data_IF_683317031070
#
_entry.id   IF_683317031070
#
_cell.length_a   1.000
_cell.length_b   1.000
_cell.length_c   1.000
_cell.angle_alpha   90.00
_cell.angle_beta   90.00
_cell.angle_gamma   90.00
#
_symmetry.space_group_name_H-M   'P 1'
#
loop_
_entity.id
_entity.type
_entity.pdbx_description
1 polymer ?
#
# COMPACT_ATOMS: atom_id res chain seq x y z
N UNK A 1 6.21 9.57 23.11
CA UNK A 1 5.29 9.19 22.42
C UNK A 1 5.90 10.01 20.91
N UNK A 2 6.53 9.41 20.00
CA UNK A 2 7.04 9.87 19.12
C UNK A 2 6.45 8.80 17.68
N UNK A 3 5.55 10.04 16.65
CA UNK A 3 5.31 8.98 15.40
C UNK A 3 6.37 9.64 14.42
N UNK A 4 6.46 7.66 13.35
CA UNK A 4 7.58 8.22 12.98
C UNK A 4 7.24 7.69 11.26
N UNK A 5 7.48 8.64 10.32
CA UNK A 5 7.00 8.53 9.08
C UNK A 5 8.16 7.99 8.52
N UNK A 6 7.98 6.85 7.51
CA UNK A 6 9.01 5.96 6.98
C UNK A 6 8.40 5.84 5.40
N UNK A 7 9.10 6.35 4.29
CA UNK A 7 8.74 6.04 2.90
C UNK A 7 9.22 5.10 2.42
N UNK A 8 9.43 4.58 1.43
CA UNK A 8 9.37 3.70 0.71
C UNK A 8 10.85 2.61 1.57
N UNK A 9 10.14 1.58 1.65
CA UNK A 9 11.60 0.40 2.34
C UNK A 9 12.16 -0.39 1.28
N UNK A 10 11.21 -0.77 0.15
CA UNK A 10 11.34 -1.81 -1.13
C UNK A 10 12.20 -2.75 -0.54
N UNK A 11 11.46 -3.66 -0.07
CA UNK A 11 12.31 -4.90 1.04
C UNK A 11 13.80 -4.62 1.41
N UNK A 12 14.35 -3.31 1.60
CA UNK A 12 15.70 -2.64 2.64
C UNK A 12 15.35 -3.09 3.65
N UNK A 13 15.57 -4.08 4.56
CA UNK A 13 14.96 -4.68 5.79
C UNK A 13 16.45 -4.18 6.65
N UNK A 14 17.35 -4.36 6.25
CA UNK A 14 18.56 -4.42 7.07
C UNK A 14 18.75 -2.41 7.38
N UNK A 15 18.90 -1.89 6.00
CA UNK A 15 18.51 -0.68 6.29
C UNK A 15 17.63 -0.22 7.09
N UNK A 16 16.58 -0.52 7.15
CA UNK A 16 15.37 -0.45 8.16
C UNK A 16 15.52 -0.25 9.55
N UNK A 17 16.35 -1.72 9.60
CA UNK A 17 17.12 -1.68 10.99
C UNK A 17 17.71 -0.83 11.58
N UNK A 18 18.80 -0.68 10.42
CA UNK A 18 19.90 0.51 10.95
C UNK A 18 18.93 1.74 11.45
N UNK A 19 17.60 2.12 10.54
CA UNK A 19 17.36 3.34 10.97
C UNK A 19 16.29 2.87 12.33
N UNK A 20 15.84 2.37 12.16
CA UNK A 20 14.87 2.04 13.53
C UNK A 20 15.28 2.38 14.99
N UNK A 21 17.18 1.38 14.75
CA UNK A 21 18.01 1.72 15.66
C UNK A 21 18.73 3.09 16.02
N UNK A 22 18.36 3.48 15.28
CA UNK A 22 19.11 5.30 15.16
C UNK A 22 18.23 6.20 15.27
N UNK A 23 16.85 5.82 15.42
CA UNK A 23 15.94 6.63 16.23
C UNK A 23 15.61 6.50 17.63
N UNK A 24 15.91 4.96 17.77
CA UNK A 24 15.68 4.49 19.36
C UNK A 24 13.99 4.03 19.39
N UNK A 25 13.80 3.57 18.62
CA UNK A 25 12.30 2.84 18.56
C UNK A 25 12.05 2.20 18.91
N UNK A 26 10.61 2.39 19.78
CA UNK A 26 10.86 1.40 20.88
C UNK A 26 8.83 1.15 20.80
N UNK A 27 8.41 -0.24 20.90
CA UNK A 27 6.96 -0.55 20.37
C UNK A 27 6.43 -0.09 21.60
N UNK A 28 7.06 -0.06 22.98
CA UNK A 28 6.10 0.75 23.96
C UNK A 28 5.63 2.00 24.15
N UNK A 29 6.24 2.74 23.25
CA UNK A 29 6.13 3.89 23.22
C UNK A 29 5.73 4.73 21.98
N UNK A 30 6.65 4.28 20.87
CA UNK A 30 6.25 4.80 19.53
C UNK A 30 4.82 4.05 18.60
N UNK A 31 5.38 5.13 17.52
CA UNK A 31 4.51 4.51 16.55
C UNK A 31 4.99 5.02 14.80
N UNK A 32 4.92 3.29 13.92
CA UNK A 32 5.61 3.58 12.44
C UNK A 32 4.29 4.11 11.60
N UNK A 33 5.02 4.78 10.39
CA UNK A 33 3.62 5.32 9.55
C UNK A 33 4.74 4.58 8.57
N UNK A 34 4.16 3.22 7.55
CA UNK A 34 4.89 2.95 6.19
C UNK A 34 4.20 4.20 5.20
N UNK A 35 5.07 4.54 4.33
CA UNK A 35 4.25 5.66 2.94
C UNK A 35 3.89 3.97 1.81
N UNK A 36 3.93 2.87 1.88
CA UNK A 36 3.20 2.55 1.11
C UNK A 36 5.10 1.56 0.04
N UNK A 37 4.97 0.87 -0.35
CA UNK A 37 6.29 0.31 -1.41
C UNK A 37 7.11 -0.08 0.06
N UNK A 38 6.60 -0.95 0.47
CA UNK A 38 7.81 -2.16 1.38
C UNK A 38 8.02 -3.06 1.31
N UNK A 39 7.42 -3.74 -0.20
CA UNK A 39 8.33 -5.03 -0.80
C UNK A 39 8.96 -4.69 -2.11
N UNK A 40 9.16 -5.48 -2.96
CA UNK A 40 9.81 -5.23 -3.73
C UNK A 40 11.13 -4.56 -4.42
N UNK A 41 12.15 -4.44 -5.46
CA UNK A 41 13.47 -4.40 -5.82
C UNK A 41 14.73 -4.78 -4.63
N UNK A 42 14.60 -4.65 -3.47
CA UNK A 42 15.60 -5.00 -2.65
C UNK A 42 15.16 -6.82 -2.52
N UNK A 43 16.61 -7.58 -1.93
CA UNK A 43 16.13 -8.85 -1.53
C UNK A 43 15.62 -9.22 -0.27
N UNK A 44 14.59 -8.48 0.13
CA UNK A 44 14.32 -9.36 1.52
C UNK A 44 12.76 -8.48 1.86
N UNK A 45 12.43 -8.81 0.71
CA UNK A 45 10.83 -8.02 0.62
C UNK A 45 10.10 -9.24 1.45
N UNK A 46 9.88 -10.46 2.19
CA UNK A 46 9.43 -11.16 2.32
C UNK A 46 9.75 -11.05 4.34
N UNK A 47 10.54 -10.63 4.56
CA UNK A 47 11.22 -10.44 5.69
C UNK A 47 10.81 -9.01 6.31
N UNK A 48 10.31 -7.78 5.48
CA UNK A 48 9.93 -6.69 5.41
C UNK A 48 8.96 -6.94 5.78
N UNK A 49 7.82 -7.46 5.12
CA UNK A 49 6.57 -7.38 5.38
C UNK A 49 6.09 -8.35 6.35
N UNK A 50 6.81 -9.45 6.86
CA UNK A 50 6.23 -9.86 7.71
C UNK A 50 7.02 -9.26 9.28
N UNK A 51 8.21 -8.35 9.26
CA UNK A 51 8.69 -7.46 10.15
C UNK A 51 7.37 -6.33 10.57
N UNK A 52 6.44 -5.53 9.22
CA UNK A 52 5.73 -4.95 9.52
C UNK A 52 4.44 -5.12 10.18
N UNK A 53 4.00 -6.29 9.66
CA UNK A 53 2.80 -7.10 10.13
C UNK A 53 2.82 -7.52 11.60
N UNK A 54 4.20 -8.01 12.00
CA UNK A 54 4.16 -8.59 13.52
C UNK A 54 4.70 -7.10 14.50
N UNK A 55 4.52 -6.04 13.69
CA UNK A 55 4.63 -4.92 14.86
C UNK A 55 3.02 -4.81 15.17
N UNK A 56 1.77 -5.01 15.07
CA UNK A 56 0.97 -4.78 14.51
C UNK A 56 0.73 -3.09 15.00
N UNK A 57 -0.29 -2.95 16.66
CA UNK A 57 -0.74 -1.57 16.62
C UNK A 57 -0.20 -0.48 16.85
N UNK A 58 1.27 -0.99 16.60
CA UNK A 58 2.84 -0.07 16.69
C UNK A 58 2.95 0.22 15.23
N UNK A 59 2.34 -0.19 14.10
CA UNK A 59 3.17 -0.05 12.85
C UNK A 59 1.54 0.20 12.06
N UNK A 60 1.49 1.73 11.21
CA UNK A 60 0.16 1.97 10.03
C UNK A 60 0.79 1.89 8.90
N UNK A 61 0.19 1.22 7.90
CA UNK A 61 0.83 2.10 6.27
C UNK A 61 -0.35 2.28 5.52
N UNK A 62 0.02 2.66 4.10
CA UNK A 62 -0.93 2.68 3.31
C UNK A 62 -0.58 2.02 1.97
N UNK A 63 -0.87 1.67 1.39
CA UNK A 63 -0.90 0.53 -0.01
C UNK A 63 0.03 1.39 -0.91
N UNK A 64 1.11 1.27 -1.57
CA UNK A 64 2.14 1.57 -2.70
C UNK A 64 1.83 0.51 -3.76
N UNK A 65 2.44 1.25 -4.91
CA UNK A 65 2.49 0.63 -6.08
C UNK A 65 2.74 -0.76 -6.26
N UNK A 66 4.17 -1.25 -5.31
CA UNK A 66 4.56 -2.62 -5.88
C UNK A 66 4.11 -2.75 -4.77
N UNK A 67 3.20 -2.63 -3.24
CA UNK A 67 2.88 -3.78 -2.64
C UNK A 67 1.37 -4.11 -3.42
N UNK A 68 0.40 -3.32 -4.35
CA UNK A 68 -0.58 -3.38 -4.97
C UNK A 68 -0.31 -4.36 -6.02
N UNK A 69 1.27 -4.32 -6.72
CA UNK A 69 1.58 -5.31 -7.86
C UNK A 69 1.39 -6.54 -6.99
N UNK A 70 2.05 -7.00 -5.67
CA UNK A 70 2.22 -8.01 -5.20
C UNK A 70 0.77 -8.73 -4.74
N UNK A 71 -0.02 -7.78 -4.51
CA UNK A 71 -1.42 -8.24 -4.67
C UNK A 71 -1.72 -8.43 -5.79
N UNK A 72 -1.93 -7.86 -6.46
CA UNK A 72 -2.15 -8.49 -8.37
C UNK A 72 -1.34 -10.05 -8.67
N UNK A 73 -0.38 -10.00 -8.46
CA UNK A 73 0.44 -11.42 -8.61
C UNK A 73 0.15 -12.51 -7.77
N UNK A 74 -1.31 -12.07 -6.53
CA UNK A 74 -1.32 -13.35 -6.16
C UNK A 74 -2.53 -13.78 -6.14
N UNK A 75 -3.09 -12.86 -6.60
CA UNK A 75 -5.12 -12.83 -6.57
C UNK A 75 -5.43 -12.82 -7.96
N UNK A 76 -4.57 -12.31 -9.21
CA UNK A 76 -5.41 -12.30 -10.14
C UNK A 76 -4.75 -12.64 -11.60
N UNK A 77 -4.66 -12.96 -12.73
CA UNK A 77 -3.97 -14.03 -13.57
C UNK A 77 -2.69 -13.08 -14.07
N UNK A 78 -2.28 -11.89 -13.05
CA UNK A 78 -0.95 -11.49 -13.36
C UNK A 78 0.13 -12.73 -12.86
N UNK A 79 1.41 -12.42 -13.82
CA UNK A 79 2.29 -13.08 -12.93
C UNK A 79 3.61 -12.17 -13.10
N UNK A 80 4.69 -12.52 -11.61
CA UNK A 80 5.90 -11.67 -11.15
C UNK A 80 6.48 -11.48 -12.89
N UNK A 81 7.48 -10.38 -12.78
CA UNK A 81 8.11 -10.62 -14.08
C UNK A 81 9.71 -10.51 -12.93
N UNK A 82 10.90 -10.68 -14.09
CA UNK A 82 12.06 -10.63 -14.11
C UNK A 82 12.53 -9.94 -12.94
N UNK A 83 12.28 -9.12 -12.90
CA UNK A 83 12.50 -7.63 -11.63
C UNK A 83 12.12 -7.55 -10.60
N UNK A 84 11.15 -8.54 -10.41
CA UNK A 84 10.42 -8.54 -8.97
C UNK A 84 10.78 -9.42 -8.06
N UNK A 85 11.20 -8.83 -6.91
CA UNK A 85 12.00 -9.37 -5.74
C UNK A 85 11.09 -9.75 -4.47
N UNK A 86 9.53 -10.16 -4.87
CA UNK A 86 8.55 -10.19 -3.66
C UNK A 86 8.47 -12.34 -4.01
N UNK A 87 9.38 -12.80 -4.97
CA UNK A 87 8.51 -13.76 -5.38
C UNK A 87 8.42 -15.00 -4.46
N UNK A 88 9.23 -14.94 -3.42
CA UNK A 88 9.80 -15.65 -1.99
C UNK A 88 8.04 -15.61 -1.03
N UNK A 89 7.06 -14.37 -1.16
CA UNK A 89 6.39 -14.13 -0.38
C UNK A 89 5.20 -14.88 -1.12
N UNK A 90 5.20 -14.78 -2.35
CA UNK A 90 4.34 -15.71 -3.26
C UNK A 90 4.13 -17.36 -2.75
N UNK A 91 5.31 -17.98 -2.44
CA UNK A 91 5.60 -19.01 -2.31
C UNK A 91 5.95 -19.11 -0.73
N UNK A 92 5.54 -18.38 0.14
CA UNK A 92 5.68 -18.23 1.52
C UNK A 92 4.16 -19.56 2.22
N UNK A 93 5.51 -20.68 3.09
CA UNK A 93 3.63 -21.20 3.83
C UNK A 93 3.24 -19.83 4.41
N UNK A 94 2.65 -18.87 4.89
CA UNK A 94 2.33 -17.70 5.64
C UNK A 94 1.51 -16.59 4.71
N UNK A 95 1.63 -16.97 3.07
CA UNK A 95 1.28 -16.56 2.05
C UNK A 95 0.15 -15.62 2.20
N UNK A 96 -0.94 -16.68 2.40
CA UNK A 96 -2.30 -16.16 2.82
C UNK A 96 -2.21 -14.97 3.58
N UNK A 97 -1.43 -15.23 5.30
CA UNK A 97 -1.68 -13.99 6.12
C UNK A 97 -1.37 -12.71 5.19
N UNK A 98 -0.05 -13.05 4.73
CA UNK A 98 0.63 -11.55 3.68
C UNK A 98 -0.10 -10.87 3.43
N UNK A 99 -1.04 -11.57 2.55
CA UNK A 99 -1.97 -10.98 1.21
C UNK A 99 -3.09 -10.79 2.23
N UNK A 100 -3.44 -11.19 3.15
CA UNK A 100 -4.89 -10.70 3.82
C UNK A 100 -4.32 -9.50 4.94
N UNK A 101 -3.33 -9.15 5.24
CA UNK A 101 -2.59 -7.92 5.90
C UNK A 101 -2.90 -6.95 4.91
N UNK A 102 -2.21 -7.47 3.69
CA UNK A 102 -2.16 -6.12 2.70
C UNK A 102 -3.50 -5.71 2.50
N UNK A 103 -4.34 -6.78 1.96
CA UNK A 103 -5.80 -5.94 1.86
C UNK A 103 -6.62 -5.57 2.44
N UNK A 104 -5.86 -4.93 4.27
CA UNK A 104 -6.75 -4.35 5.33
C UNK A 104 -5.57 -3.08 5.15
N UNK A 105 -5.01 -2.85 4.50
CA UNK A 105 -4.31 -1.55 4.08
C UNK A 105 -5.17 -0.50 3.60
N UNK A 106 -5.32 0.69 4.43
CA UNK A 106 -5.85 1.91 3.48
C UNK A 106 -5.18 2.51 2.63
N UNK A 107 -5.37 2.98 1.16
CA UNK A 107 -5.05 3.86 1.00
C UNK A 107 -4.39 5.44 1.02
N UNK A 108 -5.07 6.14 1.99
CA UNK A 108 -4.79 7.06 2.78
C UNK A 108 -5.34 6.67 3.87
N UNK A 109 -4.44 7.69 5.03
CA UNK A 109 -4.40 7.69 6.70
C UNK A 109 -4.59 9.12 6.90
N UNK A 110 -5.45 9.31 7.82
CA UNK A 110 -5.72 10.82 8.21
C UNK A 110 -4.94 11.07 9.62
N UNK A 111 -3.77 11.47 10.03
CA UNK A 111 -3.08 11.49 11.35
C UNK A 111 -2.98 13.55 11.56
N UNK A 112 -3.47 13.19 12.75
CA UNK A 112 -3.86 14.82 12.72
C UNK A 112 -4.27 15.49 11.87
N UNK A 113 -3.23 16.65 11.27
CA UNK A 113 -3.95 17.67 10.39
C UNK A 113 -2.85 17.24 9.08
N UNK A 114 -2.49 16.16 8.69
CA UNK A 114 -1.75 15.60 7.66
C UNK A 114 -2.42 14.51 7.12
N UNK A 115 -2.39 13.99 5.76
CA UNK A 115 -3.31 12.71 5.03
C UNK A 115 -1.47 12.45 5.03
N UNK A 116 -1.45 11.24 4.83
CA UNK A 116 -0.57 9.82 4.64
C UNK A 116 -1.21 9.60 3.30
N UNK A 117 -0.49 9.24 1.92
CA UNK A 117 -0.88 8.85 1.25
C UNK A 117 0.47 8.48 -0.01
N UNK A 118 0.38 7.15 -0.72
CA UNK A 118 1.74 7.31 -0.90
C UNK A 118 2.57 7.87 -2.27
N UNK A 119 1.56 8.56 -3.15
CA UNK A 119 1.95 9.43 -4.44
C UNK A 119 1.22 11.10 -4.02
N UNK A 120 0.25 10.70 -3.91
CA UNK A 120 -0.21 11.88 -4.07
C UNK A 120 -1.82 12.56 -4.20
N UNK A 121 -3.07 13.73 -3.73
CA UNK A 121 -4.22 14.09 -4.05
C UNK A 121 -4.33 14.84 -4.97
N UNK A 122 -5.04 13.93 -6.15
CA UNK A 122 -5.34 15.12 -7.18
C UNK A 122 -5.22 16.84 -6.34
N UNK A 123 -4.97 17.53 -7.02
CA UNK A 123 -5.15 19.21 -6.97
C UNK A 123 -6.59 19.68 -6.68
N UNK A 124 -7.64 19.30 -7.30
CA UNK A 124 -9.19 19.46 -7.25
C UNK A 124 -9.99 18.63 -6.35
N UNK A 125 -9.08 17.61 -5.29
CA UNK A 125 -9.70 17.15 -4.21
C UNK A 125 -9.90 17.65 -2.94
N UNK A 126 -11.08 17.62 -1.98
CA UNK A 126 -10.45 17.93 -0.88
C UNK A 126 -10.16 16.85 0.03
N UNK A 127 -10.20 17.28 1.41
CA UNK A 127 -9.71 15.82 2.31
C UNK A 127 -10.91 14.78 2.42
N UNK A 128 -12.25 15.47 2.30
CA UNK A 128 -13.24 14.40 1.98
C UNK A 128 -13.49 13.26 0.68
N UNK A 129 -13.43 13.99 0.04
CA UNK A 129 -13.37 13.19 -1.17
C UNK A 129 -12.05 12.40 -1.62
N UNK A 130 -11.01 12.17 -1.00
CA UNK A 130 -10.16 11.34 -1.06
C UNK A 130 -10.55 10.21 -0.20
N UNK A 131 -11.01 11.07 0.77
CA UNK A 131 -11.12 9.87 2.25
C UNK A 131 -12.56 8.55 1.91
N UNK A 132 -13.26 9.88 1.37
CA UNK A 132 -14.08 8.64 0.65
C UNK A 132 -14.00 8.10 -0.61
N UNK A 133 -13.32 8.29 -1.19
CA UNK A 133 -13.28 7.52 -2.87
C UNK A 133 -11.85 6.55 -2.30
N UNK A 134 -10.64 6.94 -1.24
CA UNK A 134 -9.91 5.95 -1.14
C UNK A 134 -11.28 4.78 -0.28
N UNK A 135 -11.89 4.96 0.89
CA UNK A 135 -12.52 3.86 1.31
C UNK A 135 -13.73 3.25 0.09
N UNK A 136 -14.04 3.12 -0.75
CA UNK A 136 -14.55 2.73 -1.87
C UNK A 136 -13.83 1.84 -2.18
N UNK A 137 -12.40 2.04 -2.43
CA UNK A 137 -11.52 1.60 -2.93
C UNK A 137 -11.25 0.33 -1.88
N UNK A 138 -10.94 0.64 -0.84
CA UNK A 138 -10.62 -0.51 0.44
C UNK A 138 -11.74 -1.22 0.34
N UNK A 139 -13.13 -1.07 0.99
CA UNK A 139 -14.58 -2.16 0.61
C UNK A 139 -14.14 -3.12 -1.19
N UNK A 140 -13.92 -2.53 -1.53
CA UNK A 140 -13.74 -3.47 -3.03
C UNK A 140 -12.51 -4.35 -2.69
N UNK A 141 -11.24 -4.13 -2.25
CA UNK A 141 -10.17 -4.95 -1.63
C UNK A 141 -10.47 -5.73 -0.51
N UNK A 142 -11.65 -5.11 0.40
CA UNK A 142 -11.63 -6.05 1.32
C UNK A 142 -13.23 -7.26 0.58
N UNK A 143 -13.80 -7.37 0.01
CA UNK A 143 -15.07 -8.18 -0.50
C UNK A 143 -14.70 -9.11 -1.18
N UNK A 144 -15.53 -9.97 -1.50
CA UNK A 144 -15.75 -11.51 -2.02
C UNK A 144 -15.17 -11.81 -3.49
N UNK A 145 -14.73 -10.47 -4.20
CA UNK A 145 -14.98 -10.59 -5.72
C UNK A 145 -13.39 -9.75 -5.41
N UNK A 146 -12.34 -9.47 -4.82
CA UNK A 146 -11.13 -9.00 -4.89
C UNK A 146 -10.12 -9.32 -5.75
N UNK A 147 -10.16 -10.53 -6.37
CA UNK A 147 -9.48 -10.82 -7.42
C UNK A 147 -9.77 -10.00 -9.04
N UNK A 148 -11.17 -10.43 -9.22
CA UNK A 148 -11.74 -9.48 -10.47
C UNK A 148 -11.80 -8.22 -10.07
N UNK A 149 -11.75 -7.97 -9.17
CA UNK A 149 -11.74 -6.10 -9.14
C UNK A 149 -10.10 -5.99 -9.19
N UNK A 150 -9.14 -6.73 -8.70
CA UNK A 150 -8.11 -5.91 -9.35
C UNK A 150 -7.21 -6.27 -10.56
N UNK A 151 -8.29 -7.00 -11.23
CA UNK A 151 -7.75 -7.55 -12.85
C UNK A 151 -8.71 -6.28 -13.50
N UNK A 152 -9.72 -5.58 -13.33
CA UNK A 152 -9.89 -4.07 -13.26
C UNK A 152 -8.81 -3.01 -13.53
N UNK A 153 -8.24 -3.15 -12.52
CA UNK A 153 -7.14 -1.87 -11.86
C UNK A 153 -5.97 -1.41 -12.89
N UNK A 154 -5.30 -2.55 -13.45
CA UNK A 154 -4.38 -2.77 -14.26
C UNK A 154 -4.10 -1.87 -15.61
N UNK A 155 -5.69 -1.07 -15.59
CA UNK A 155 -5.46 0.47 -17.08
C UNK A 155 -4.90 1.42 -15.75
N UNK A 156 -4.14 1.98 -16.89
CA UNK A 156 -4.14 3.46 -16.87
C UNK A 156 -4.81 4.79 -17.10
N UNK A 157 -6.00 4.21 -17.87
CA UNK A 157 -7.50 5.14 -18.05
C UNK A 157 -8.33 5.38 -16.98
N UNK A 158 -8.96 6.29 -16.19
CA UNK A 158 -8.94 7.61 -17.27
C UNK A 158 -7.98 8.40 -16.59
N UNK A 159 -7.55 9.40 -17.23
CA UNK A 159 -6.41 10.16 -16.77
C UNK A 159 -6.86 11.75 -15.93
N UNK A 160 -8.21 11.80 -16.31
CA UNK A 160 -8.95 13.16 -15.40
C UNK A 160 -10.17 12.56 -14.77
N UNK A 161 -9.95 13.19 -13.56
CA UNK A 161 -11.50 13.42 -12.84
C UNK A 161 -12.65 13.41 -13.32
N UNK A 162 -13.73 12.98 -13.12
CA UNK A 162 -14.76 13.79 -13.49
C UNK A 162 -16.13 13.06 -12.35
N UNK A 163 -17.05 13.59 -12.02
CA UNK A 163 -18.35 13.03 -11.26
C UNK A 163 -19.05 12.00 -12.01
N UNK A 164 -19.44 12.12 -13.59
CA UNK A 164 -19.67 11.14 -13.95
C UNK A 164 -19.01 10.39 -14.47
N UNK A 165 -17.48 9.77 -13.71
CA UNK A 165 -17.20 8.53 -13.89
C UNK A 165 -17.88 7.40 -13.57
N UNK A 166 -18.08 6.35 -13.91
CA UNK A 166 -18.65 4.97 -13.30
C UNK A 166 -17.99 4.25 -11.81
N UNK A 167 -18.26 3.52 -11.14
CA UNK A 167 -17.75 3.27 -9.91
C UNK A 167 -16.47 2.84 -10.33
N UNK A 168 -16.31 1.89 -11.49
CA UNK A 168 -14.63 1.03 -11.75
C UNK A 168 -13.68 1.90 -12.07
N UNK A 169 -13.81 3.36 -13.09
CA UNK A 169 -13.37 4.29 -13.43
C UNK A 169 -12.61 5.12 -12.30
N UNK A 170 -13.98 5.51 -11.79
CA UNK A 170 -13.50 6.43 -10.32
C UNK A 170 -12.59 5.37 -9.90
N UNK A 171 -12.66 4.39 -9.13
CA UNK A 171 -11.53 3.38 -8.88
C UNK A 171 -10.43 2.91 -8.89
N UNK A 172 -10.10 3.04 -10.23
CA UNK A 172 -9.02 3.23 -11.22
C UNK A 172 -8.51 4.55 -11.29
N UNK A 173 -9.32 5.55 -11.14
CA UNK A 173 -8.33 6.74 -10.89
C UNK A 173 -8.15 7.13 -9.50
N UNK A 174 -8.89 6.62 -8.58
CA UNK A 174 -8.45 7.06 -7.42
C UNK A 174 -7.15 6.04 -6.76
N UNK A 175 -6.49 4.95 -7.57
CA UNK A 175 -5.58 4.25 -7.38
C UNK A 175 -4.31 4.36 -7.85
N UNK A 176 -4.64 4.91 -9.09
CA UNK A 176 -3.62 5.52 -9.98
C UNK A 176 -3.40 7.37 -9.25
N UNK A 177 -3.97 7.63 -9.26
CA UNK A 177 -3.65 8.83 -7.98
C UNK A 177 -3.19 8.69 -6.72
N UNK A 178 -3.36 8.01 -6.05
CA UNK A 178 -2.58 7.78 -4.78
C UNK A 178 -1.89 6.73 -4.94
N UNK A 179 -1.50 5.90 -5.70
CA UNK A 179 0.11 5.28 -5.89
C UNK A 179 0.59 5.51 -7.27
N UNK A 180 0.54 6.71 -8.38
CA UNK A 180 1.15 6.46 -9.03
C UNK A 180 1.48 8.06 -9.78
N UNK A 181 0.71 8.30 -9.20
CA UNK A 181 0.67 10.68 -9.51
C UNK A 181 2.03 10.46 -9.46
N UNK A 182 2.69 11.80 -10.79
CA UNK A 182 3.67 12.42 -10.92
C UNK A 182 3.64 13.45 -11.44
N UNK A 183 3.86 14.76 -11.07
CA UNK A 183 3.89 16.16 -11.55
C UNK A 183 5.08 16.03 -12.39
#
# INVERSE_FOLDING_TARGET
MSDYLIGDVQGCFDSLQVLLKKIKFSTDKDQLFFLGDVVNRGDKSLTTLRFIKDLGDNAKMVLGNHDFHLLACSLSSLKPNSKDTFTDILHAEDHHQLVDYLLQQPLVIKHKEALLVHAGIPPNWDENTVLKHSLIVEQHLQGDNVGAFIDNMYDNHPYTWSDGLNKMDACRYTINACMRMRV
#
